data_IF_827650154263
#
_entry.id   IF_827650154263
#
_cell.length_a   1.000
_cell.length_b   1.000
_cell.length_c   1.000
_cell.angle_alpha   90.00
_cell.angle_beta   90.00
_cell.angle_gamma   90.00
#
_symmetry.space_group_name_H-M   'P 1'
#
loop_
_entity.id
_entity.type
_entity.pdbx_description
1 polymer ?
#
# COMPACT_ATOMS: atom_id res chain seq x y z
N UNK A 1 -11.85 -23.67 -24.96
CA UNK A 1 -11.11 -23.94 -24.03
C UNK A 1 -9.33 -23.17 -23.55
N UNK A 2 -8.66 -23.03 -24.65
CA UNK A 2 -7.47 -21.95 -23.69
C UNK A 2 -7.67 -21.01 -23.43
N UNK A 3 -8.49 -19.90 -24.39
CA UNK A 3 -9.08 -18.50 -24.03
C UNK A 3 -9.71 -18.56 -23.29
N UNK A 4 -10.44 -19.01 -21.86
CA UNK A 4 -11.09 -19.12 -20.95
C UNK A 4 -9.69 -19.64 -20.13
N UNK A 5 -8.94 -20.60 -20.19
CA UNK A 5 -7.78 -21.03 -19.55
C UNK A 5 -6.87 -19.56 -19.20
N UNK A 6 -6.48 -19.24 -20.13
CA UNK A 6 -5.22 -17.53 -20.00
C UNK A 6 -6.57 -16.81 -19.46
N UNK A 7 -7.66 -16.51 -18.92
CA UNK A 7 -7.82 -15.42 -18.27
C UNK A 7 -8.60 -15.68 -17.35
N UNK A 8 -8.60 -17.05 -17.09
CA UNK A 8 -9.32 -17.48 -15.23
C UNK A 8 -7.82 -17.85 -14.47
N UNK A 9 -6.52 -18.23 -14.98
CA UNK A 9 -5.12 -18.37 -14.59
C UNK A 9 -3.97 -17.69 -14.68
N UNK A 10 -4.13 -17.25 -15.83
CA UNK A 10 -3.18 -16.35 -16.43
C UNK A 10 -2.79 -15.11 -16.15
N UNK A 11 -3.96 -14.28 -16.30
CA UNK A 11 -4.29 -12.88 -16.03
C UNK A 11 -4.12 -12.29 -14.63
N UNK A 12 -4.55 -13.28 -13.76
CA UNK A 12 -4.40 -12.47 -12.58
C UNK A 12 -3.20 -13.00 -11.80
N UNK A 13 -2.39 -13.77 -12.19
CA UNK A 13 -0.87 -14.52 -12.07
C UNK A 13 -0.55 -13.02 -12.30
N UNK A 14 -0.34 -12.85 -13.91
CA UNK A 14 0.19 -11.21 -14.64
C UNK A 14 -0.50 -10.46 -14.00
N UNK A 15 -1.12 -9.90 -13.64
CA UNK A 15 -1.81 -8.75 -12.56
C UNK A 15 -1.04 -8.42 -11.31
N UNK A 16 -0.85 -9.61 -10.70
CA UNK A 16 -0.35 -9.85 -9.55
C UNK A 16 0.80 -9.52 -9.60
N UNK A 17 1.92 -9.85 -10.71
CA UNK A 17 3.47 -9.71 -10.99
C UNK A 17 3.29 -8.07 -11.43
N UNK A 18 2.40 -7.46 -12.11
CA UNK A 18 2.04 -5.74 -12.63
C UNK A 18 1.84 -5.44 -11.24
N UNK A 19 1.01 -5.67 -10.47
CA UNK A 19 0.73 -4.48 -9.24
C UNK A 19 1.87 -4.69 -8.12
N UNK A 20 2.70 -5.44 -8.10
CA UNK A 20 4.13 -6.27 -6.92
C UNK A 20 5.33 -4.70 -7.72
N UNK A 21 5.23 -4.98 -8.87
CA UNK A 21 6.37 -4.12 -9.81
C UNK A 21 5.82 -2.54 -9.88
N UNK A 22 4.55 -2.53 -9.42
CA UNK A 22 4.35 -0.77 -9.21
C UNK A 22 4.62 -0.57 -8.13
N UNK A 23 4.00 -1.50 -6.90
CA UNK A 23 4.52 -1.28 -5.76
C UNK A 23 5.78 -0.86 -5.37
N UNK A 24 6.85 -1.82 -6.15
CA UNK A 24 8.23 -1.82 -5.86
C UNK A 24 8.67 -0.40 -6.87
N UNK A 25 7.93 -0.07 -7.55
CA UNK A 25 8.57 1.18 -8.82
C UNK A 25 7.98 2.36 -7.88
N UNK A 26 7.10 2.64 -6.99
CA UNK A 26 6.11 3.45 -6.57
C UNK A 26 7.26 3.66 -5.10
N UNK A 27 7.54 3.07 -4.31
CA UNK A 27 8.42 2.85 -3.04
C UNK A 27 9.88 3.58 -3.22
N UNK A 28 10.71 3.37 -4.50
CA UNK A 28 11.81 3.66 -5.08
C UNK A 28 11.69 5.16 -5.48
N UNK A 29 10.56 5.58 -6.11
CA UNK A 29 10.43 6.84 -6.46
C UNK A 29 10.10 8.08 -6.14
N UNK A 30 9.25 7.11 -4.52
CA UNK A 30 8.83 8.19 -3.11
C UNK A 30 10.03 8.49 -2.04
N UNK A 31 10.94 7.45 -2.62
CA UNK A 31 12.24 7.40 -1.53
C UNK A 31 13.20 8.37 -2.07
N UNK A 32 13.33 8.18 -3.29
CA UNK A 32 13.88 9.16 -4.36
C UNK A 32 13.47 10.55 -4.55
N UNK A 33 12.26 11.41 -4.37
CA UNK A 33 11.23 11.97 -3.85
C UNK A 33 11.74 12.66 -2.60
N UNK A 34 11.79 12.01 -1.59
CA UNK A 34 12.10 12.20 -0.28
C UNK A 34 13.46 12.74 -0.02
N UNK A 35 14.39 11.80 -0.70
CA UNK A 35 15.64 12.23 -0.67
C UNK A 35 16.05 13.81 -1.20
N UNK A 36 15.20 14.45 -1.90
CA UNK A 36 15.04 15.61 -2.49
C UNK A 36 14.25 16.22 -1.94
N UNK A 37 13.87 16.56 -0.82
CA UNK A 37 13.38 17.39 0.60
C UNK A 37 11.70 17.20 0.62
N UNK A 38 11.18 16.18 -0.94
CA UNK A 38 9.32 16.16 -0.68
C UNK A 38 9.20 15.24 0.74
N UNK A 39 7.79 16.55 1.17
CA UNK A 39 7.14 16.22 2.45
C UNK A 39 5.94 14.59 1.87
N UNK A 40 6.67 13.82 3.05
CA UNK A 40 5.13 12.70 2.50
C UNK A 40 4.06 12.91 2.87
N UNK A 41 3.97 14.02 3.49
CA UNK A 41 2.18 14.49 3.78
C UNK A 41 1.96 15.20 1.91
N UNK A 42 2.49 16.41 1.81
CA UNK A 42 2.39 16.82 0.25
C UNK A 42 2.01 15.64 -0.67
N UNK A 43 2.92 14.31 -0.69
CA UNK A 43 3.23 13.25 -1.65
C UNK A 43 2.18 12.73 -1.27
N UNK A 44 1.68 12.26 -0.24
CA UNK A 44 -0.01 11.84 -0.11
C UNK A 44 -0.78 12.60 -0.89
N UNK A 45 -1.39 13.98 0.07
CA UNK A 45 -2.44 14.96 -0.58
C UNK A 45 -2.30 15.04 -2.35
N UNK A 46 -1.47 15.47 -3.02
CA UNK A 46 -1.55 15.09 -4.05
C UNK A 46 -1.51 13.94 -5.11
N UNK A 47 -1.37 12.74 -4.70
CA UNK A 47 -1.44 10.94 -4.89
C UNK A 47 -2.93 11.31 -4.75
N UNK A 48 -3.48 11.00 -3.91
CA UNK A 48 -5.33 11.03 -3.71
C UNK A 48 -6.09 12.15 -4.11
N UNK A 49 -5.76 13.35 -4.20
CA UNK A 49 -6.29 14.29 -5.03
C UNK A 49 -6.04 14.10 -6.83
N UNK A 50 -4.95 13.29 -7.11
CA UNK A 50 -5.19 13.16 -8.29
C UNK A 50 -6.18 11.82 -9.07
N UNK A 51 -5.88 10.81 -7.85
CA UNK A 51 -6.48 10.06 -8.07
C UNK A 51 -7.98 9.80 -7.84
N UNK A 52 -8.45 10.95 -7.21
CA UNK A 52 -9.28 11.04 -6.90
C UNK A 52 -10.48 12.05 -8.54
N UNK A 53 -9.52 12.96 -8.93
CA UNK A 53 -9.89 13.57 -9.93
C UNK A 53 -9.76 12.22 -11.34
N UNK A 54 -8.99 11.82 -11.48
CA UNK A 54 -8.66 10.65 -12.78
C UNK A 54 -9.60 9.63 -12.43
N UNK A 55 -10.42 9.11 -12.11
CA UNK A 55 -11.35 8.35 -10.71
C UNK A 55 -13.06 8.79 -11.22
N UNK A 56 -12.82 9.70 -11.70
CA UNK A 56 -14.34 10.56 -12.08
C UNK A 56 -15.01 10.33 -13.55
N UNK A 57 -13.78 10.38 -14.69
CA UNK A 57 -14.35 9.99 -15.91
C UNK A 57 -14.75 8.46 -15.64
N UNK A 58 -14.21 7.66 -15.10
CA UNK A 58 -14.68 6.66 -14.78
C UNK A 58 -16.05 6.11 -14.43
N UNK A 59 -16.36 6.82 -13.20
CA UNK A 59 -17.80 6.57 -12.79
C UNK A 59 -19.07 7.08 -13.83
N UNK A 60 -18.47 7.89 -14.85
CA UNK A 60 -19.69 8.00 -16.04
C UNK A 60 -19.47 7.13 -16.86
N UNK A 61 -18.41 6.33 -17.31
CA UNK A 61 -18.07 5.49 -18.42
C UNK A 61 -18.31 4.01 -17.80
N UNK A 62 -18.36 3.84 -16.85
CA UNK A 62 -18.65 2.02 -15.99
C UNK A 62 -20.06 2.43 -14.71
N UNK A 63 -21.03 3.25 -15.21
CA UNK A 63 -22.08 3.74 -13.93
C UNK A 63 -22.78 1.93 -13.69
N UNK A 64 -22.81 1.92 -12.07
CA UNK A 64 -22.75 0.77 -11.47
C UNK A 64 -24.37 0.85 -11.42
N UNK A 65 -24.71 -0.37 -12.02
CA UNK A 65 -26.28 -0.43 -11.75
C UNK A 65 -26.66 -1.11 -10.27
N UNK A 66 -25.92 -1.23 -9.09
CA UNK A 66 -25.95 -1.21 -7.87
C UNK A 66 -26.51 0.49 -7.20
N UNK A 67 -27.86 -0.18 -7.30
CA UNK A 67 -28.80 0.63 -6.13
C UNK A 67 -28.10 1.30 -4.81
N UNK A 68 -27.65 2.34 -5.04
CA UNK A 68 -27.05 3.29 -3.76
C UNK A 68 -27.23 2.37 -2.00
N UNK A 69 -27.03 1.65 -2.24
CA UNK A 69 -28.12 0.93 -0.68
C UNK A 69 -28.20 2.18 0.54
N UNK A 70 -29.70 2.01 0.63
CA UNK A 70 -29.61 2.90 1.84
C UNK A 70 -28.64 3.10 2.94
N UNK A 71 -28.40 4.00 3.33
CA UNK A 71 -27.09 4.36 3.95
C UNK A 71 -27.16 3.74 5.26
N UNK A 72 -27.09 2.64 5.56
CA UNK A 72 -27.13 1.68 6.65
C UNK A 72 -25.52 1.69 7.02
N UNK A 73 -25.87 1.97 8.86
CA UNK A 73 -24.95 2.66 9.64
C UNK A 73 -23.72 1.70 9.55
N UNK A 74 -24.06 0.17 9.01
CA UNK A 74 -22.62 -1.07 8.81
C UNK A 74 -21.64 -0.83 7.86
N UNK A 75 -22.36 -0.24 7.31
CA UNK A 75 -21.99 0.02 5.85
C UNK A 75 -21.04 1.38 5.87
N UNK A 76 -21.75 2.70 6.31
CA UNK A 76 -20.81 3.64 6.52
C UNK A 76 -19.87 3.38 7.81
N UNK A 77 -19.51 2.30 8.53
CA UNK A 77 -18.79 2.04 9.91
C UNK A 77 -17.02 1.13 8.97
N UNK A 78 -17.64 0.50 8.09
CA UNK A 78 -16.66 -0.13 7.09
C UNK A 78 -15.95 0.94 6.25
N UNK A 79 -16.66 2.08 5.65
CA UNK A 79 -16.00 2.71 4.71
C UNK A 79 -15.05 3.58 5.88
N UNK A 80 -15.68 4.07 7.15
CA UNK A 80 -14.59 4.63 7.84
C UNK A 80 -13.46 4.00 7.72
N UNK A 81 -13.37 2.95 8.37
CA UNK A 81 -12.46 1.75 8.70
C UNK A 81 -11.91 1.70 7.65
N UNK A 82 -12.08 1.58 6.41
CA UNK A 82 -11.57 1.26 5.45
C UNK A 82 -10.28 2.35 5.00
N UNK A 83 -11.37 3.93 4.91
CA UNK A 83 -10.59 4.88 4.93
C UNK A 83 -9.42 5.22 6.19
N UNK A 84 -9.36 5.00 7.26
CA UNK A 84 -8.93 5.04 8.09
C UNK A 84 -7.36 4.35 8.24
N UNK A 85 -7.68 3.21 8.20
CA UNK A 85 -7.00 2.01 7.76
C UNK A 85 -5.44 2.20 6.66
N UNK A 86 -6.06 2.31 5.45
CA UNK A 86 -5.71 2.82 4.41
C UNK A 86 -4.74 4.03 4.05
N UNK A 87 -5.26 4.72 4.81
CA UNK A 87 -4.19 5.99 5.64
C UNK A 87 -3.63 6.58 6.00
N UNK A 88 -3.41 5.99 7.59
CA UNK A 88 -2.82 5.81 8.47
C UNK A 88 -1.83 4.89 8.09
N UNK A 89 -2.19 3.73 7.59
CA UNK A 89 -1.08 2.95 6.75
C UNK A 89 0.04 3.63 5.95
N UNK A 90 -0.76 3.90 5.21
CA UNK A 90 0.24 5.23 3.89
C UNK A 90 1.01 5.85 5.22
N UNK A 91 0.93 6.48 5.98
CA UNK A 91 1.60 7.34 6.88
C UNK A 91 2.79 6.90 7.57
N UNK A 92 2.43 5.47 8.19
CA UNK A 92 3.37 4.26 8.97
C UNK A 92 4.52 4.06 7.68
N UNK A 93 3.81 3.72 6.72
CA UNK A 93 4.80 3.13 5.25
C UNK A 93 5.39 4.17 5.11
N UNK A 94 5.18 5.51 4.58
CA UNK A 94 6.23 6.22 4.41
C UNK A 94 7.18 6.89 5.67
N UNK A 95 7.00 7.13 6.45
CA UNK A 95 7.98 7.13 7.69
C UNK A 95 8.86 5.71 7.85
N UNK A 96 8.03 4.81 7.60
CA UNK A 96 8.67 3.28 7.77
C UNK A 96 10.22 3.42 6.73
N UNK A 97 9.60 3.69 5.43
CA UNK A 97 10.47 3.75 4.26
C UNK A 97 11.39 5.14 4.92
N UNK A 98 11.58 6.24 5.06
CA UNK A 98 11.90 7.41 5.62
C UNK A 98 13.32 6.71 6.68
N UNK A 99 12.71 5.80 7.49
CA UNK A 99 13.68 5.33 8.69
C UNK A 99 14.96 4.40 8.03
N UNK A 100 14.14 3.87 7.19
CA UNK A 100 14.38 2.49 6.64
C UNK A 100 15.25 2.32 4.70
N UNK A 101 14.49 1.52 4.01
CA UNK A 101 14.56 1.64 2.84
C UNK A 101 13.14 1.05 1.73
N UNK A 102 13.29 1.55 0.65
CA UNK A 102 12.53 1.01 -0.26
C UNK A 102 12.71 -0.69 -0.27
N UNK A 103 13.31 -1.29 -0.77
CA UNK A 103 13.82 -2.94 -0.47
C UNK A 103 13.03 -2.99 0.79
N UNK A 104 13.32 -2.84 2.13
CA UNK A 104 12.69 -3.25 3.13
C UNK A 104 11.31 -3.53 3.05
N UNK A 105 10.69 -2.65 2.85
CA UNK A 105 9.19 -2.29 2.57
C UNK A 105 8.45 -3.46 1.45
N UNK A 106 9.27 -3.39 0.78
CA UNK A 106 9.08 -4.39 -0.38
C UNK A 106 9.14 -5.99 -0.21
N UNK A 107 10.00 -6.29 0.86
CA UNK A 107 10.34 -7.74 1.45
C UNK A 107 9.30 -7.65 2.19
N UNK A 108 8.77 -6.95 3.24
CA UNK A 108 7.52 -7.21 4.17
C UNK A 108 6.43 -6.89 3.82
N UNK A 109 6.30 -6.55 2.59
CA UNK A 109 4.74 -6.52 1.69
C UNK A 109 4.63 -7.82 1.43
N UNK A 110 5.63 -8.80 1.00
CA UNK A 110 5.31 -10.14 0.94
C UNK A 110 4.34 -10.88 2.33
N UNK A 111 4.86 -10.18 3.63
CA UNK A 111 3.67 -10.51 4.45
C UNK A 111 2.30 -10.59 4.46
N UNK A 112 1.76 -9.51 3.46
CA UNK A 112 0.45 -9.30 3.85
C UNK A 112 -0.53 -10.73 3.16
N UNK A 113 -0.37 -11.76 2.74
CA UNK A 113 -1.10 -12.90 2.60
C UNK A 113 -1.11 -13.38 3.62
N UNK A 114 0.15 -13.43 4.36
CA UNK A 114 0.31 -13.76 6.01
C UNK A 114 -0.42 -13.41 7.01
N UNK A 115 -0.58 -12.16 7.13
CA UNK A 115 -1.26 -11.28 7.96
C UNK A 115 -2.91 -11.63 7.66
N UNK A 116 -3.04 -10.97 6.39
CA UNK A 116 -4.79 -11.45 6.12
C UNK A 116 -5.53 -12.51 6.53
N UNK A 117 -4.45 -14.25 6.44
CA UNK A 117 -5.07 -15.11 6.58
C UNK A 117 -5.01 -15.77 8.40
N UNK A 118 -3.90 -14.45 9.04
CA UNK A 118 -3.59 -14.70 10.48
C UNK A 118 -5.47 -13.56 11.02
N UNK A 119 -5.53 -12.63 10.24
CA UNK A 119 -7.03 -12.02 10.77
C UNK A 119 -8.25 -12.70 10.35
N UNK A 120 -8.34 -13.37 8.93
CA UNK A 120 -9.21 -13.93 8.83
C UNK A 120 -9.58 -15.53 9.86
N UNK A 121 -8.64 -15.59 10.35
CA UNK A 121 -8.70 -16.62 11.56
C UNK A 121 -9.55 -16.11 12.77
N UNK A 122 -9.02 -15.24 13.16
CA UNK A 122 -9.01 -14.18 14.26
C UNK A 122 -10.54 -13.82 14.74
N UNK A 123 -10.52 -12.85 12.86
CA UNK A 123 -12.10 -12.75 13.00
C UNK A 123 -13.23 -13.80 12.66
N UNK A 124 -12.76 -14.81 12.76
CA UNK A 124 -13.59 -16.32 12.63
C UNK A 124 -14.52 -16.11 11.16
N UNK A 125 -13.59 -15.87 9.78
CA UNK A 125 -13.86 -15.75 8.54
C UNK A 125 -13.63 -16.70 7.72
N UNK A 126 -12.56 -17.57 8.39
CA UNK A 126 -12.10 -18.74 8.09
C UNK A 126 -12.18 -19.98 9.12
N UNK A 127 -12.37 -21.33 8.41
CA UNK A 127 -12.62 -22.57 9.13
C UNK A 127 -11.45 -23.16 8.80
N UNK A 128 -10.57 -23.28 9.94
CA UNK A 128 -9.62 -23.91 9.70
C UNK A 128 -9.76 -25.51 9.57
N UNK A 129 -9.93 -26.36 8.73
CA UNK A 129 -10.10 -27.48 8.73
C UNK A 129 -8.71 -28.07 8.41
N UNK A 130 -7.67 -28.34 9.46
CA UNK A 130 -6.35 -28.94 9.12
C UNK A 130 -6.49 -29.81 7.99
N UNK A 131 -6.91 -30.54 7.92
CA UNK A 131 -7.12 -32.09 6.73
C UNK A 131 -7.69 -31.18 5.32
N UNK A 132 -8.23 -29.48 5.31
CA UNK A 132 -9.05 -29.32 3.84
C UNK A 132 -7.74 -29.03 3.17
N UNK A 133 -7.43 -29.43 1.64
CA UNK A 133 -6.63 -28.96 0.88
C UNK A 133 -6.59 -27.72 0.40
N UNK A 134 -7.51 -26.91 1.11
CA UNK A 134 -7.76 -25.43 1.07
C UNK A 134 -6.76 -24.82 2.19
N UNK A 135 -6.78 -25.41 3.17
CA UNK A 135 -6.53 -24.79 4.51
C UNK A 135 -5.01 -24.81 4.37
N UNK A 136 -4.54 -26.24 4.09
CA UNK A 136 -3.08 -26.31 3.83
C UNK A 136 -2.67 -25.75 2.74
N UNK A 137 -3.22 -25.26 1.83
CA UNK A 137 -2.70 -24.59 0.49
C UNK A 137 -2.31 -22.77 1.32
N UNK A 138 -3.10 -22.43 2.43
CA UNK A 138 -3.10 -21.31 2.60
C UNK A 138 -2.15 -21.05 3.90
N UNK A 139 -1.94 -22.67 4.45
CA UNK A 139 -1.08 -22.87 5.66
C UNK A 139 0.96 -22.43 4.54
N UNK A 140 0.76 -23.77 4.10
CA UNK A 140 1.80 -23.79 3.46
C UNK A 140 2.25 -22.06 2.44
N UNK A 141 1.23 -21.56 1.59
CA UNK A 141 1.57 -19.61 1.08
C UNK A 141 2.19 -19.01 2.49
N UNK A 142 1.22 -19.34 3.77
CA UNK A 142 1.66 -18.51 4.65
C UNK A 142 3.28 -18.40 4.62
N UNK A 143 3.59 -20.20 5.19
CA UNK A 143 4.83 -20.14 5.39
C UNK A 143 6.40 -19.42 4.49
N UNK A 144 5.68 -20.05 3.05
CA UNK A 144 6.37 -19.58 1.95
C UNK A 144 6.44 -17.76 1.89
N UNK A 145 5.63 -17.26 2.27
CA UNK A 145 5.31 -15.65 2.14
C UNK A 145 6.30 -15.11 3.52
N UNK A 146 6.60 -15.84 4.43
CA UNK A 146 7.38 -15.17 5.73
C UNK A 146 8.78 -15.55 5.38
N UNK A 147 9.16 -16.65 4.68
CA UNK A 147 10.35 -17.37 4.38
C UNK A 147 10.69 -16.28 2.95
N UNK A 148 10.08 -15.98 2.33
CA UNK A 148 10.05 -15.26 1.06
C UNK A 148 10.84 -13.67 1.59
N UNK A 149 10.36 -13.47 2.24
CA UNK A 149 10.52 -12.20 3.43
C UNK A 149 11.94 -12.15 3.86
N UNK A 150 11.46 -13.26 4.63
CA UNK A 150 13.27 -13.15 5.48
C UNK A 150 14.48 -13.46 4.64
N UNK A 151 14.32 -14.55 3.27
CA UNK A 151 15.90 -14.07 2.61
C UNK A 151 15.75 -13.05 1.82
N UNK A 152 14.54 -12.49 1.28
CA UNK A 152 15.05 -10.43 0.70
C UNK A 152 15.77 -9.93 1.74
N UNK A 153 15.30 -9.80 3.19
CA UNK A 153 15.83 -8.96 4.25
C UNK A 153 17.23 -9.75 4.29
N UNK A 154 17.77 -11.07 4.62
CA UNK A 154 18.68 -11.33 4.80
C UNK A 154 19.73 -11.10 3.99
N UNK A 155 19.77 -11.37 2.69
CA UNK A 155 20.50 -11.48 1.76
C UNK A 155 21.12 -10.52 1.30
N UNK A 156 22.56 -10.57 0.94
CA UNK A 156 23.59 -9.65 1.04
C UNK A 156 24.11 -9.57 -0.52
N UNK A 157 23.41 -9.47 -1.29
CA UNK A 157 23.35 -9.60 -2.55
C UNK A 157 24.73 -8.39 -3.30
N UNK A 158 25.42 -8.41 -4.06
CA UNK A 158 26.34 -7.20 -4.66
C UNK A 158 25.96 -6.05 -4.42
N UNK A 159 26.14 -4.89 -3.97
CA UNK A 159 25.99 -3.89 -4.29
C UNK A 159 26.11 -3.50 -5.78
N UNK A 160 25.02 -2.52 -6.39
CA UNK A 160 24.76 -2.52 -7.82
C UNK A 160 25.58 -0.54 -7.77
N UNK A 161 26.52 -0.14 -7.40
CA UNK A 161 26.76 1.04 -6.99
C UNK A 161 26.92 1.77 -8.13
N UNK A 162 25.92 2.38 -8.61
CA UNK A 162 25.67 3.86 -9.33
C UNK A 162 26.81 4.63 -8.68
N UNK A 163 27.73 5.53 -9.69
CA UNK A 163 28.48 6.12 -9.30
C UNK A 163 27.87 7.47 -9.24
N UNK A 164 27.47 7.90 -8.17
CA UNK A 164 27.35 9.26 -7.17
C UNK A 164 27.39 9.40 -6.27
N UNK A 165 28.67 10.85 -6.63
CA UNK A 165 29.92 10.96 -5.16
C UNK A 165 29.67 10.34 -3.86
N UNK A 166 31.31 9.80 -3.25
CA UNK A 166 31.65 9.22 -2.25
C UNK A 166 30.35 10.32 -1.39
N UNK A 167 29.85 10.55 -0.87
CA UNK A 167 29.08 11.17 0.51
C UNK A 167 29.31 9.93 1.57
N UNK A 168 30.80 10.50 2.07
CA UNK A 168 31.75 9.79 3.44
C UNK A 168 30.45 9.94 4.55
N UNK A 169 29.86 8.33 4.05
CA UNK A 169 28.63 8.48 5.79
C UNK A 169 29.05 7.37 6.58
N UNK A 170 29.27 8.56 7.20
CA UNK A 170 30.01 8.32 8.63
C UNK A 170 29.05 7.78 9.86
N UNK A 171 28.62 6.73 9.74
CA UNK A 171 26.93 6.34 10.20
C UNK A 171 27.38 6.28 11.57
N UNK A 172 26.46 6.40 12.45
CA UNK A 172 27.17 6.41 13.94
C UNK A 172 26.24 5.18 14.38
N UNK A 173 26.88 4.32 14.15
CA UNK A 173 26.39 2.51 14.17
C UNK A 173 25.51 2.37 15.18
N UNK A 174 25.22 2.72 16.27
CA UNK A 174 23.98 2.47 17.06
C UNK A 174 22.95 3.48 16.80
N UNK A 175 23.10 4.81 16.51
CA UNK A 175 21.59 5.53 15.49
C UNK A 175 20.90 4.78 15.05
N UNK A 176 21.85 4.61 13.94
CA UNK A 176 21.27 4.39 12.40
C UNK A 176 20.46 2.81 12.76
N UNK A 177 21.26 1.92 13.48
CA UNK A 177 20.58 0.65 13.77
C UNK A 177 19.16 0.32 14.44
N UNK A 178 19.20 1.57 14.86
CA UNK A 178 17.84 2.02 15.96
C UNK A 178 16.80 2.14 15.18
N UNK A 179 17.20 3.35 14.03
CA UNK A 179 16.37 4.15 13.13
C UNK A 179 15.58 3.39 12.17
N UNK A 180 16.52 1.91 12.04
CA UNK A 180 16.48 1.12 10.53
C UNK A 180 15.64 -0.17 11.45
N UNK A 181 15.28 -0.08 12.83
CA UNK A 181 14.81 -1.11 13.59
C UNK A 181 13.06 -0.62 13.77
N UNK A 182 13.03 0.65 13.98
CA UNK A 182 11.72 1.45 14.31
C UNK A 182 11.15 1.18 12.96
N UNK A 183 12.00 2.08 11.57
CA UNK A 183 11.22 1.84 10.44
C UNK A 183 10.76 0.34 9.92
N UNK A 184 11.15 -0.95 10.49
CA UNK A 184 10.88 -1.68 10.08
C UNK A 184 9.84 -2.75 11.17
N UNK A 185 9.29 -1.91 12.27
CA UNK A 185 8.27 -1.62 13.19
C UNK A 185 7.30 -1.50 12.21
N UNK A 186 7.61 0.10 11.89
CA UNK A 186 6.62 0.90 11.23
C UNK A 186 5.75 0.77 9.82
N UNK A 187 6.79 -0.25 8.94
CA UNK A 187 6.28 -1.05 7.88
C UNK A 187 5.45 -2.70 8.01
N UNK A 188 6.45 -3.22 9.19
CA UNK A 188 5.43 -4.09 9.81
C UNK A 188 3.43 -3.80 10.29
N UNK A 189 3.42 -2.85 10.96
CA UNK A 189 2.22 -1.92 11.09
C UNK A 189 1.77 -1.37 10.00
N UNK A 190 2.51 -1.32 8.55
CA UNK A 190 1.75 -0.44 7.40
C UNK A 190 1.04 -1.73 6.92
N UNK A 191 1.89 -3.01 6.76
CA UNK A 191 1.43 -4.41 5.83
C UNK A 191 0.15 -4.85 7.21
N UNK A 192 0.29 -5.00 8.16
CA UNK A 192 -0.89 -5.33 8.89
C UNK A 192 -2.23 -4.57 8.57
N UNK A 193 -2.00 -2.76 8.76
CA UNK A 193 -3.32 -2.38 8.28
C UNK A 193 -3.37 -2.54 6.97
N UNK A 194 -2.58 -2.45 5.96
CA UNK A 194 -3.17 -3.10 4.21
C UNK A 194 -4.03 -4.41 4.57
N UNK A 195 -3.42 -5.00 5.44
CA UNK A 195 -4.20 -6.60 5.45
C UNK A 195 -5.33 -6.45 6.22
N UNK A 196 -5.61 -5.77 6.83
CA UNK A 196 -7.41 -5.15 7.53
C UNK A 196 -7.92 -4.53 6.44
N UNK A 197 -7.14 -3.27 5.89
CA UNK A 197 -7.87 -2.79 4.59
C UNK A 197 -8.69 -3.43 3.65
N UNK A 198 -7.75 -4.85 2.73
CA UNK A 198 -7.88 -5.42 1.85
C UNK A 198 -9.70 -6.52 2.67
N UNK A 199 -9.11 -6.91 3.70
CA UNK A 199 -10.78 -7.72 4.28
C UNK A 199 -11.70 -6.46 4.45
N UNK A 200 -11.38 -5.38 5.01
CA UNK A 200 -13.03 -4.28 4.95
C UNK A 200 -13.30 -4.35 3.48
N UNK A 201 -12.07 -3.97 2.34
CA UNK A 201 -12.40 -3.88 1.09
C UNK A 201 -13.62 -5.13 0.46
N UNK A 202 -13.09 -6.10 0.78
CA UNK A 202 -13.45 -7.19 0.28
C UNK A 202 -15.13 -7.78 0.96
N UNK A 203 -15.38 -7.48 1.93
CA UNK A 203 -16.38 -7.41 2.67
C UNK A 203 -17.39 -5.89 1.99
N UNK A 204 -16.78 -4.63 1.83
CA UNK A 204 -17.61 -3.68 1.54
C UNK A 204 -18.01 -4.09 0.02
N UNK A 205 -17.33 -4.52 -0.73
CA UNK A 205 -17.68 -5.37 -2.63
C UNK A 205 -18.62 -6.22 -1.91
N UNK A 206 -18.69 -7.31 -1.10
CA UNK A 206 -20.09 -7.77 -1.06
C UNK A 206 -21.23 -7.36 -1.00
N UNK A 207 -21.12 -6.07 -0.34
CA UNK A 207 -21.87 -5.35 -0.17
C UNK A 207 -22.98 -4.67 -1.26
N UNK A 208 -21.70 -3.67 -1.57
CA UNK A 208 -21.63 -2.68 -2.93
C UNK A 208 -20.76 -2.97 -4.26
N UNK A 209 -21.06 -3.88 -4.92
CA UNK A 209 -19.93 -3.99 -6.12
C UNK A 209 -20.03 -3.04 -6.77
N UNK A 210 -19.50 -1.89 -6.82
CA UNK A 210 -19.10 -1.16 -7.51
C UNK A 210 -17.85 -0.30 -7.42
N UNK A 211 -16.68 -1.19 -8.21
CA UNK A 211 -15.51 -0.86 -7.88
C UNK A 211 -15.25 -0.10 -7.87
N UNK A 212 -15.20 1.15 -9.34
CA UNK A 212 -14.96 2.51 -9.49
C UNK A 212 -15.23 3.62 -7.99
N UNK A 213 -17.28 3.19 -7.95
CA UNK A 213 -17.41 3.83 -7.06
C UNK A 213 -16.99 3.80 -6.06
N UNK A 214 -16.66 2.84 -4.89
CA UNK A 214 -15.55 2.21 -3.80
C UNK A 214 -14.25 2.63 -3.92
N UNK A 215 -13.79 2.37 -5.11
CA UNK A 215 -12.01 3.18 -4.70
C UNK A 215 -12.12 4.92 -5.20
N UNK A 216 -13.16 5.36 -5.39
CA UNK A 216 -13.79 6.82 -5.63
C UNK A 216 -13.53 7.37 -4.54
N UNK A 217 -14.72 6.90 -3.68
CA UNK A 217 -15.12 7.11 -2.23
C UNK A 217 -13.85 7.57 -1.20
N UNK A 218 -13.29 6.15 -1.56
CA UNK A 218 -11.96 5.73 -0.72
C UNK A 218 -10.92 6.71 -0.72
N UNK A 219 -10.58 6.96 -2.11
CA UNK A 219 -9.71 8.52 -2.62
C UNK A 219 -10.15 9.75 -2.63
N UNK A 220 -11.39 9.83 -2.02
CA UNK A 220 -12.19 11.80 -1.82
C UNK A 220 -11.68 11.29 -0.54
N UNK A 221 -12.22 10.22 0.40
CA UNK A 221 -11.81 10.86 1.61
C UNK A 221 -10.94 10.64 2.41
N UNK A 222 -9.82 9.91 1.98
CA UNK A 222 -8.27 9.83 2.10
C UNK A 222 -7.87 11.21 1.65
N UNK A 223 -8.07 11.97 0.65
CA UNK A 223 -7.36 13.35 0.05
C UNK A 223 -7.74 13.96 1.09
N UNK A 224 -9.57 14.01 1.81
CA UNK A 224 -9.80 14.97 2.72
C UNK A 224 -8.93 14.93 3.56
N UNK A 225 -8.65 13.78 4.58
CA UNK A 225 -7.71 13.77 5.57
C UNK A 225 -6.39 14.09 5.24
N UNK A 226 -5.49 13.90 4.18
CA UNK A 226 -4.86 14.26 3.95
C UNK A 226 -4.49 15.58 3.77
N UNK A 227 -5.22 16.24 2.98
CA UNK A 227 -5.52 17.52 2.87
C UNK A 227 -5.21 18.17 4.01
N UNK A 228 -6.20 18.03 5.07
CA UNK A 228 -6.07 18.14 6.63
C UNK A 228 -5.37 18.55 7.44
N UNK A 229 -4.46 17.23 7.12
CA UNK A 229 -3.06 16.50 8.10
C UNK A 229 -2.26 17.38 7.20
N UNK A 230 -1.67 18.04 6.17
CA UNK A 230 -0.77 18.29 5.47
C UNK A 230 -0.74 19.69 5.70
N UNK A 231 -2.19 20.44 5.59
CA UNK A 231 -2.43 21.97 6.57
C UNK A 231 -2.03 22.29 7.83
N UNK A 232 -2.19 21.02 8.62
CA UNK A 232 -1.48 21.80 10.22
C UNK A 232 0.34 21.27 9.93
N UNK A 233 0.36 20.08 9.56
CA UNK A 233 2.16 19.54 9.49
C UNK A 233 2.99 20.87 8.62
N UNK A 234 2.50 20.86 7.70
CA UNK A 234 3.27 21.70 6.20
C UNK A 234 2.55 23.41 6.22
N UNK A 235 2.66 23.86 6.83
CA UNK A 235 1.39 25.67 7.40
C UNK A 235 1.86 26.23 6.31
N UNK A 236 3.69 26.14 5.40
CA UNK A 236 4.10 27.04 4.84
C UNK A 236 3.39 26.46 3.25
N UNK A 237 3.13 27.12 2.39
CA UNK A 237 2.92 26.82 1.57
C UNK A 237 3.72 26.81 0.35
N UNK A 238 4.80 27.56 0.56
CA UNK A 238 5.80 27.34 -0.25
C UNK A 238 6.56 25.79 -0.51
N UNK A 239 6.39 25.29 0.80
CA UNK A 239 6.76 23.86 0.66
C UNK A 239 5.89 22.95 -0.02
N UNK A 240 4.66 23.76 -0.77
CA UNK A 240 3.31 22.68 -1.60
C UNK A 240 3.90 22.87 -2.93
N UNK A 241 4.35 23.72 -3.68
CA UNK A 241 5.34 24.06 -4.41
C UNK A 241 6.01 22.72 -4.95
N UNK A 242 5.84 21.73 -6.18
CA UNK A 242 6.16 20.91 -6.81
C UNK A 242 6.46 21.94 -7.33
N UNK A 243 8.50 21.54 -7.57
CA UNK A 243 9.30 22.14 -8.47
C UNK A 243 9.05 20.39 -9.40
N UNK A 244 9.54 20.95 -10.94
CA UNK A 244 9.86 19.79 -11.72
C UNK A 244 11.04 18.95 -11.54
N UNK A 245 10.40 18.04 -11.48
CA UNK A 245 11.53 17.01 -10.14
C UNK A 245 11.41 15.73 -10.16
N UNK A 246 11.94 14.99 -9.53
CA UNK A 246 11.44 13.20 -9.11
C UNK A 246 10.26 13.40 -8.26
N UNK A 247 9.55 14.76 -8.01
CA UNK A 247 8.48 14.58 -7.11
C UNK A 247 7.18 14.44 -7.74
N UNK A 248 7.37 14.87 -9.15
CA UNK A 248 6.04 15.13 -10.01
C UNK A 248 6.15 14.10 -10.72
N UNK A 249 6.98 13.29 -11.59
CA UNK A 249 7.11 11.88 -11.67
C UNK A 249 6.17 10.60 -10.38
N UNK A 250 7.06 10.88 -9.38
CA UNK A 250 6.75 9.78 -8.20
C UNK A 250 4.72 10.28 -7.70
N UNK A 251 4.76 11.24 -8.06
CA UNK A 251 2.81 11.83 -7.88
C UNK A 251 1.97 11.07 -8.39
N UNK A 252 2.86 11.42 -10.02
CA UNK A 252 2.03 10.53 -11.44
C UNK A 252 2.15 9.16 -11.50
N UNK A 253 3.18 9.05 -10.85
CA UNK A 253 3.31 6.97 -10.75
C UNK A 253 2.25 6.45 -9.34
N UNK A 254 2.03 7.57 -8.89
CA UNK A 254 0.92 7.00 -7.55
C UNK A 254 0.19 6.65 -7.97
N UNK A 255 -0.74 7.41 -8.88
CA UNK A 255 -1.96 7.41 -9.06
C UNK A 255 -2.34 6.16 -10.20
#
# INVERSE_FOLDING_TARGET
MARAYCHREVLPFAAMIGAECVNVGLNILFKAATLRGMSYNIFSTYSFAISTIVLIPFLFIFPSTAVLPSFKLPLVSRICLLVFAGSFGKILGYKGIEYSSPTLSSAISNLVPAFTFILAIIFRMEKVAIRSSSTQAKIIGTIVSISGAFVVVLYKGPTVSTPVSSVSLQWPLGSALSQWLIGGLLLVAEFLLFSIWYIVLAQVMKIYPAEFTVVFLYNLFASILCVLVCLIAEPNFSSWILRPSIAIAAVVYSV
#
